data_IF_538396200639
#
_entry.id   IF_538396200639
#
_cell.length_a   1.000
_cell.length_b   1.000
_cell.length_c   1.000
_cell.angle_alpha   90.00
_cell.angle_beta   90.00
_cell.angle_gamma   90.00
#
_symmetry.space_group_name_H-M   'P 1'
#
loop_
_entity.id
_entity.type
_entity.pdbx_description
1 polymer ?
#
# COMPACT_ATOMS: atom_id res chain seq x y z
N UNK A 1 -9.38 -6.10 15.03
CA UNK A 1 -8.21 -4.74 14.83
C UNK A 1 -9.13 -3.35 15.53
N UNK A 2 -8.48 -2.70 15.73
CA UNK A 2 -9.20 -1.25 15.93
C UNK A 2 -9.59 -0.96 14.46
N UNK A 3 -10.74 -0.18 14.29
CA UNK A 3 -10.54 0.33 13.18
C UNK A 3 -10.11 1.53 13.08
N UNK A 4 -9.53 1.88 11.50
CA UNK A 4 -8.25 2.75 10.96
C UNK A 4 -9.41 3.44 10.05
N UNK A 5 -8.69 5.08 9.78
CA UNK A 5 -9.59 5.62 8.35
C UNK A 5 -8.47 6.19 7.82
N UNK A 6 -8.61 6.26 6.33
CA UNK A 6 -7.27 7.26 5.51
C UNK A 6 -8.37 7.43 4.43
N UNK A 7 -7.70 9.19 3.94
CA UNK A 7 -8.02 9.82 2.80
C UNK A 7 -6.96 9.90 2.00
N UNK A 8 -6.91 9.48 0.73
CA UNK A 8 -6.29 8.98 0.22
C UNK A 8 -6.39 9.84 -1.56
N UNK A 9 -5.03 10.54 -2.26
CA UNK A 9 -5.21 11.10 -3.40
C UNK A 9 -4.28 10.03 -4.02
N UNK A 10 -5.00 9.38 -5.58
CA UNK A 10 -4.09 8.89 -6.70
C UNK A 10 -3.36 9.91 -7.10
N UNK A 11 -2.21 9.71 -6.15
CA UNK A 11 -0.82 10.48 -6.90
C UNK A 11 -0.21 10.16 -8.04
N UNK A 12 0.29 9.33 -8.23
CA UNK A 12 0.61 8.78 -9.79
C UNK A 12 0.04 7.50 -10.37
N UNK A 13 -0.05 7.47 -11.46
CA UNK A 13 0.03 6.14 -12.66
C UNK A 13 0.73 6.24 -13.43
N UNK A 14 1.62 5.18 -13.67
CA UNK A 14 2.37 5.01 -14.89
C UNK A 14 1.67 3.59 -15.52
N UNK A 15 0.57 4.12 -16.52
CA UNK A 15 -0.04 2.64 -17.21
C UNK A 15 1.34 1.77 -18.31
N UNK A 16 2.34 2.48 -18.26
CA UNK A 16 3.47 1.87 -19.16
C UNK A 16 4.26 0.66 -18.21
N UNK A 17 4.12 0.93 -16.98
CA UNK A 17 4.83 0.39 -15.74
C UNK A 17 3.19 -0.83 -14.84
N UNK A 18 2.55 -0.92 -15.26
CA UNK A 18 1.37 -1.03 -14.30
C UNK A 18 1.43 -0.68 -13.28
N UNK A 19 1.72 0.45 -12.78
CA UNK A 19 1.93 1.43 -11.19
C UNK A 19 1.29 2.24 -11.37
N UNK A 20 0.59 2.41 -9.67
CA UNK A 20 -0.35 3.24 -9.42
C UNK A 20 -0.02 3.43 -7.67
N UNK A 21 0.22 4.85 -7.84
CA UNK A 21 0.78 5.51 -6.20
C UNK A 21 -0.62 6.43 -5.67
N UNK A 22 -0.63 5.84 -4.59
CA UNK A 22 -1.72 6.73 -3.25
C UNK A 22 -1.03 7.74 -2.43
N UNK A 23 -1.36 9.02 -2.03
CA UNK A 23 -0.39 9.90 -1.04
C UNK A 23 -1.43 10.04 -0.13
N UNK A 24 -1.12 9.59 1.22
CA UNK A 24 -2.40 9.61 2.41
C UNK A 24 -2.45 11.07 2.53
N UNK A 25 -3.58 11.78 3.14
CA UNK A 25 -4.08 13.56 2.86
C UNK A 25 -4.51 13.26 4.80
N UNK A 26 -5.34 12.65 4.60
CA UNK A 26 -5.89 12.63 6.45
C UNK A 26 -6.05 11.00 6.49
N UNK A 27 -6.24 10.90 8.03
CA UNK A 27 -6.38 9.55 8.59
C UNK A 27 -5.41 9.17 9.68
N UNK A 28 -5.64 8.18 10.08
CA UNK A 28 -5.06 7.37 11.72
C UNK A 28 -3.47 7.47 11.28
N UNK A 29 -3.09 6.81 9.83
CA UNK A 29 -1.68 6.42 9.75
C UNK A 29 -0.80 7.92 9.94
N UNK A 30 -1.40 9.17 9.69
CA UNK A 30 -0.34 10.21 9.48
C UNK A 30 -0.51 10.63 10.97
N UNK A 31 -1.07 9.89 11.88
CA UNK A 31 -0.63 10.28 13.47
C UNK A 31 1.00 9.63 13.57
N UNK A 32 1.15 8.29 12.76
CA UNK A 32 2.49 7.93 13.41
C UNK A 32 3.63 8.21 11.94
N UNK A 33 3.32 8.56 10.58
CA UNK A 33 4.12 8.45 10.16
C UNK A 33 3.84 10.05 8.93
N UNK A 34 4.97 10.34 8.55
CA UNK A 34 4.82 12.03 7.73
C UNK A 34 5.23 11.45 5.93
N UNK A 35 4.34 12.35 4.94
CA UNK A 35 4.72 12.06 3.48
C UNK A 35 4.06 10.58 3.16
N UNK A 36 3.57 9.76 3.72
CA UNK A 36 3.32 8.66 3.56
C UNK A 36 2.58 8.23 2.18
N UNK A 37 3.40 7.70 1.21
CA UNK A 37 3.03 7.32 -0.15
C UNK A 37 2.79 5.81 -0.32
N UNK A 38 1.73 4.95 -0.39
CA UNK A 38 1.76 3.42 -0.86
C UNK A 38 1.82 3.30 -2.60
N UNK A 39 2.84 2.36 -2.77
CA UNK A 39 2.81 2.11 -4.73
C UNK A 39 2.39 0.58 -4.65
N UNK A 40 1.68 0.39 -5.56
CA UNK A 40 1.45 -0.88 -6.27
C UNK A 40 2.30 -1.20 -7.43
N UNK A 41 2.43 -2.21 -7.83
CA UNK A 41 3.15 -2.39 -8.93
C UNK A 41 3.44 -3.80 -9.23
N UNK A 42 2.48 -3.93 -10.78
CA UNK A 42 2.45 -5.05 -11.04
C UNK A 42 3.35 -5.71 -12.07
N UNK A 43 4.40 -6.96 -11.89
CA UNK A 43 5.54 -7.16 -12.79
C UNK A 43 5.14 -8.49 -13.31
N UNK A 44 4.65 -8.91 -14.77
CA UNK A 44 4.15 -10.05 -15.28
C UNK A 44 5.26 -11.32 -16.16
N UNK A 45 5.57 -11.60 -15.39
CA UNK A 45 6.59 -12.76 -15.46
C UNK A 45 6.18 -14.22 -16.06
N UNK A 46 6.44 -14.67 -16.75
CA UNK A 46 6.58 -15.95 -17.68
C UNK A 46 4.71 -16.38 -17.50
N UNK A 47 3.78 -15.27 -17.43
CA UNK A 47 1.97 -15.52 -17.96
C UNK A 47 1.93 -15.23 -15.68
N UNK A 48 2.62 -15.07 -14.87
CA UNK A 48 2.41 -14.86 -13.68
C UNK A 48 2.52 -13.54 -13.04
N UNK A 49 1.37 -12.90 -12.92
CA UNK A 49 1.41 -11.64 -12.13
C UNK A 49 2.18 -11.43 -10.41
N UNK A 50 3.58 -10.68 -10.57
CA UNK A 50 4.14 -10.42 -9.19
C UNK A 50 3.17 -9.27 -8.30
N UNK A 51 2.47 -8.68 -7.99
CA UNK A 51 2.23 -7.37 -6.90
C UNK A 51 3.20 -7.44 -6.20
N UNK A 52 4.17 -5.82 -6.29
CA UNK A 52 4.43 -5.35 -5.40
C UNK A 52 3.93 -4.27 -4.56
N UNK A 53 4.01 -4.48 -3.16
CA UNK A 53 3.39 -2.92 -2.20
C UNK A 53 4.53 -2.45 -1.59
N UNK A 54 5.05 -1.12 -2.16
CA UNK A 54 5.77 -0.25 -1.59
C UNK A 54 5.13 1.04 -0.76
N UNK A 55 5.37 0.74 0.52
CA UNK A 55 5.22 1.69 1.72
C UNK A 55 6.60 2.43 1.88
N UNK A 56 6.73 3.99 1.05
CA UNK A 56 7.34 5.28 1.55
C UNK A 56 7.10 6.06 2.30
N UNK A 57 7.66 6.47 3.74
CA UNK A 57 6.99 7.30 5.06
C UNK A 57 8.75 7.79 5.34
N UNK A 58 8.15 8.18 6.43
CA UNK A 58 9.09 9.06 7.15
C UNK A 58 8.31 9.18 8.67
N UNK A 59 9.11 8.73 9.61
CA UNK A 59 8.33 8.66 11.42
C UNK A 59 8.22 9.96 11.24
N UNK A 60 7.48 10.20 12.15
CA UNK A 60 6.88 11.31 13.21
C UNK A 60 7.99 11.53 13.99
N UNK A 61 7.96 10.33 15.25
CA UNK A 61 8.81 10.07 16.45
C UNK A 61 9.78 9.00 15.58
N UNK A 62 11.34 8.80 16.61
CA UNK A 62 12.07 7.62 16.05
C UNK A 62 11.71 6.71 16.56
N UNK A 63 10.82 6.54 17.55
CA UNK A 63 10.30 5.73 18.60
C UNK A 63 9.04 4.44 17.96
N UNK A 64 8.34 5.36 16.83
CA UNK A 64 7.21 4.70 16.13
C UNK A 64 7.46 3.59 15.59
N UNK A 65 6.53 2.63 15.44
CA UNK A 65 6.88 1.30 15.09
C UNK A 65 6.68 1.61 13.47
N UNK A 66 7.54 0.34 12.20
CA UNK A 66 7.52 0.84 11.37
C UNK A 66 6.03 -0.55 10.80
N UNK A 67 5.74 0.08 9.65
CA UNK A 67 4.51 -0.26 9.35
C UNK A 67 3.90 -1.54 8.35
N UNK A 68 4.69 -2.63 9.50
CA UNK A 68 4.68 -3.99 8.52
C UNK A 68 3.78 -4.50 9.13
N UNK A 69 2.88 -4.35 10.05
CA UNK A 69 1.63 -4.78 9.96
C UNK A 69 0.47 -4.54 8.73
N UNK A 70 0.82 -3.60 8.11
CA UNK A 70 -0.17 -2.74 7.29
C UNK A 70 0.70 -3.58 5.67
N UNK A 71 1.86 -3.31 5.91
CA UNK A 71 2.43 -4.45 4.98
C UNK A 71 1.57 -5.83 4.81
N UNK A 72 1.42 -6.62 6.62
CA UNK A 72 0.86 -7.72 5.73
C UNK A 72 -0.63 -7.42 5.87
N UNK A 73 -1.44 -6.59 6.50
CA UNK A 73 -2.89 -6.34 5.69
C UNK A 73 -2.59 -6.68 4.14
N UNK A 74 -1.55 -5.50 3.11
CA UNK A 74 -1.47 -5.75 2.36
C UNK A 74 -1.61 -7.07 1.38
N UNK A 75 -0.35 -7.64 2.29
CA UNK A 75 -0.63 -9.45 1.32
C UNK A 75 -1.94 -10.17 1.31
N UNK A 76 -2.32 -9.94 2.40
CA UNK A 76 -3.94 -11.00 2.86
C UNK A 76 -4.58 -10.39 1.99
N UNK A 77 -4.83 -9.02 1.46
CA UNK A 77 -5.81 -8.66 1.28
C UNK A 77 -5.83 -8.78 -0.55
N UNK A 78 -4.26 -9.22 -0.98
CA UNK A 78 -4.01 -9.12 -2.30
C UNK A 78 -4.10 -10.57 -2.66
N UNK A 79 -4.38 -11.70 -1.65
CA UNK A 79 -4.89 -12.81 -1.44
C UNK A 79 -6.22 -13.08 -1.75
N UNK A 80 -7.22 -12.05 -1.17
CA UNK A 80 -8.58 -12.27 -1.06
C UNK A 80 -8.76 -11.68 -2.18
N UNK A 81 -8.42 -10.97 -3.05
CA UNK A 81 -8.80 -10.25 -4.01
C UNK A 81 -8.47 -11.44 -5.24
N UNK A 82 -7.32 -12.17 -5.31
CA UNK A 82 -7.18 -13.15 -6.12
C UNK A 82 -8.12 -14.24 -5.95
N UNK A 83 -8.54 -14.58 -5.10
CA UNK A 83 -9.12 -15.96 -4.60
C UNK A 83 -10.79 -15.41 -4.97
N UNK A 84 -10.89 -13.89 -4.75
CA UNK A 84 -12.35 -13.64 -5.25
C UNK A 84 -12.28 -13.22 -6.94
N UNK A 85 -11.06 -12.80 -7.34
CA UNK A 85 -11.31 -12.72 -9.13
C UNK A 85 -11.07 -13.93 -10.38
N UNK A 86 -10.20 -15.04 -9.49
CA UNK A 86 -10.05 -16.68 -10.01
C UNK A 86 -10.53 -17.61 -9.46
N UNK A 87 -11.05 -17.35 -7.77
CA UNK A 87 -11.64 -18.58 -7.28
C UNK A 87 -12.85 -18.87 -7.68
#
# INVERSE_FOLDING_TARGET
GKEQTAKQLLYEVDDANKQLSFKMLEGNLLELYKNMIITIHVETKGGVDFITWTISYELINPDNPHPLSLLNFFIEFTKEVEAHIFG
#
